data_IF_576754648928
#
_entry.id   IF_576754648928
#
_cell.length_a   1.000
_cell.length_b   1.000
_cell.length_c   1.000
_cell.angle_alpha   90.00
_cell.angle_beta   90.00
_cell.angle_gamma   90.00
#
_symmetry.space_group_name_H-M   'P 1'
#
loop_
_entity.id
_entity.type
_entity.pdbx_description
1 polymer ?
#
# COMPACT_ATOMS: atom_id res chain seq x y z
N UNK A 1 -16.20 4.43 -22.08
CA UNK A 1 -15.72 5.88 -21.10
C UNK A 1 -14.16 5.16 -20.64
N UNK A 2 -13.63 4.15 -20.96
CA UNK A 2 -13.12 2.68 -20.86
C UNK A 2 -11.44 2.49 -21.50
N UNK A 3 -11.06 2.92 -22.46
CA UNK A 3 -10.12 3.45 -22.73
C UNK A 3 -8.52 4.51 -22.33
N UNK A 4 -9.28 5.14 -21.53
CA UNK A 4 -8.48 6.07 -20.72
C UNK A 4 -8.34 5.66 -19.67
N UNK A 5 -9.18 5.13 -19.00
CA UNK A 5 -8.35 4.71 -17.52
C UNK A 5 -7.91 3.41 -17.77
N UNK A 6 -7.65 2.88 -18.40
CA UNK A 6 -6.88 1.35 -18.51
C UNK A 6 -5.33 1.82 -19.06
N UNK A 7 -5.23 2.50 -19.91
CA UNK A 7 -4.04 3.54 -20.27
C UNK A 7 -3.66 4.26 -18.89
N UNK A 8 -4.21 4.59 -18.01
CA UNK A 8 -3.90 5.46 -16.98
C UNK A 8 -3.31 4.18 -15.60
N UNK A 9 -4.02 2.79 -15.52
CA UNK A 9 -3.89 2.22 -15.03
C UNK A 9 -2.51 1.25 -15.43
N UNK A 10 -2.36 0.86 -17.06
CA UNK A 10 -1.12 0.60 -17.55
C UNK A 10 0.24 1.18 -17.20
N UNK A 11 -0.26 2.70 -16.96
CA UNK A 11 1.26 3.76 -17.25
C UNK A 11 1.38 3.87 -15.51
N UNK A 12 0.68 3.70 -14.34
CA UNK A 12 1.44 3.40 -13.02
C UNK A 12 1.90 1.92 -12.60
N UNK A 13 0.94 0.91 -12.94
CA UNK A 13 1.82 -0.21 -13.47
C UNK A 13 3.16 0.12 -13.33
N UNK A 14 2.99 0.10 -15.17
CA UNK A 14 4.86 0.75 -15.29
C UNK A 14 5.54 1.12 -14.97
N UNK A 15 5.29 2.82 -14.27
CA UNK A 15 6.00 3.37 -13.21
C UNK A 15 6.20 2.88 -12.07
N UNK A 16 4.90 1.98 -10.98
CA UNK A 16 5.69 1.54 -10.13
C UNK A 16 7.03 0.09 -10.58
N UNK A 17 6.85 -0.50 -11.84
CA UNK A 17 7.94 -1.83 -11.91
C UNK A 17 8.77 -1.13 -12.09
N UNK A 18 8.85 0.17 -13.27
CA UNK A 18 10.43 1.23 -12.81
C UNK A 18 10.78 1.59 -11.94
N UNK A 19 10.07 1.71 -11.12
CA UNK A 19 10.65 2.04 -9.68
C UNK A 19 10.69 0.83 -8.72
N UNK A 20 10.12 -0.22 -8.77
CA UNK A 20 10.75 -1.30 -8.24
C UNK A 20 11.90 -1.88 -8.58
N UNK A 21 12.83 -1.84 -10.03
CA UNK A 21 13.43 -2.22 -10.96
C UNK A 21 14.85 -0.85 -10.06
N UNK A 22 14.43 0.19 -10.08
CA UNK A 22 15.19 0.97 -9.74
C UNK A 22 15.86 0.87 -8.21
N UNK A 23 14.92 0.61 -7.33
CA UNK A 23 14.90 0.32 -5.93
C UNK A 23 16.14 -1.20 -6.18
N UNK A 24 15.56 -2.06 -6.77
CA UNK A 24 16.61 -3.41 -7.19
C UNK A 24 17.51 -3.42 -7.01
N UNK A 25 17.86 -2.62 -8.25
CA UNK A 25 19.05 -1.91 -8.80
C UNK A 25 20.19 -1.33 -7.86
N UNK A 26 19.56 -0.53 -7.30
CA UNK A 26 20.50 0.39 -5.77
C UNK A 26 20.76 -0.15 -5.15
N UNK A 27 19.58 -1.11 -4.52
CA UNK A 27 20.28 -2.24 -3.30
C UNK A 27 20.85 -3.32 -3.78
N UNK A 28 21.11 -3.70 -5.02
CA UNK A 28 22.11 -4.54 -5.62
C UNK A 28 23.85 -3.71 -5.36
N UNK A 29 23.69 -3.04 -5.97
CA UNK A 29 24.72 -1.30 -6.05
C UNK A 29 25.12 -1.29 -4.51
N UNK A 30 24.09 -0.80 -3.46
CA UNK A 30 24.63 -0.98 -2.45
C UNK A 30 25.48 -2.47 -1.13
N UNK A 31 24.37 -3.50 -2.01
CA UNK A 31 25.20 -4.63 -1.26
C UNK A 31 26.65 -4.51 -2.06
N UNK A 32 26.85 -4.05 -3.07
CA UNK A 32 28.19 -4.98 -3.64
C UNK A 32 29.18 -3.98 -3.20
N UNK A 33 28.68 -2.71 -2.71
CA UNK A 33 29.73 -1.62 -2.46
C UNK A 33 29.97 -1.89 -0.97
N UNK A 34 29.07 -2.36 -0.44
CA UNK A 34 29.17 -2.77 1.67
C UNK A 34 29.31 -3.63 1.62
N UNK A 35 30.12 -4.59 1.04
CA UNK A 35 30.24 -6.33 1.50
C UNK A 35 31.10 -6.30 2.58
N UNK A 36 32.32 -5.52 3.04
CA UNK A 36 32.94 -5.56 4.45
C UNK A 36 31.78 -5.22 5.55
N UNK A 37 32.37 -6.62 6.73
CA UNK A 37 31.45 -7.09 7.54
C UNK A 37 31.63 -5.72 8.54
N UNK A 38 30.91 -5.36 9.23
CA UNK A 38 30.76 -4.42 9.90
C UNK A 38 29.73 -4.78 11.35
N UNK A 39 30.20 -4.41 12.70
CA UNK A 39 29.54 -4.41 14.02
C UNK A 39 28.62 -2.79 13.97
N UNK A 40 27.86 -3.15 13.98
CA UNK A 40 26.34 -1.75 14.91
C UNK A 40 26.60 -2.20 16.01
N UNK A 41 27.11 -0.77 16.83
CA UNK A 41 26.80 -0.33 18.48
C UNK A 41 25.91 0.19 18.61
N UNK A 42 24.51 -0.26 19.51
CA UNK A 42 23.13 -0.15 19.81
C UNK A 42 23.76 0.23 21.39
N UNK A 43 24.32 1.60 21.71
CA UNK A 43 24.64 1.41 23.29
C UNK A 43 25.15 0.95 23.85
N UNK A 44 24.74 0.33 24.54
CA UNK A 44 25.93 -1.15 25.31
C UNK A 44 25.90 -2.39 24.94
N UNK A 45 25.21 -2.35 23.63
CA UNK A 45 24.85 -4.06 23.15
C UNK A 45 25.51 -3.69 21.46
N UNK A 46 25.98 -4.98 21.51
CA UNK A 46 26.55 -4.54 19.78
C UNK A 46 26.08 -5.98 18.94
N UNK A 47 25.96 -5.50 17.77
CA UNK A 47 25.37 -6.55 16.61
C UNK A 47 26.44 -7.77 16.34
N UNK A 48 26.30 -8.90 15.93
CA UNK A 48 27.12 -9.72 15.40
C UNK A 48 27.66 -8.75 14.24
N UNK A 49 28.93 -9.45 13.68
CA UNK A 49 30.41 -8.63 12.61
C UNK A 49 29.13 -9.17 11.14
N UNK A 50 28.78 -8.36 10.81
CA UNK A 50 28.02 -8.97 9.26
C UNK A 50 27.95 -7.43 7.98
N UNK A 51 28.26 -7.64 6.83
CA UNK A 51 27.59 -6.96 5.75
C UNK A 51 26.83 -5.73 6.14
N UNK A 52 27.26 -4.53 6.40
CA UNK A 52 26.28 -3.62 6.48
C UNK A 52 25.00 -3.71 5.65
N UNK A 53 25.36 -4.00 4.25
CA UNK A 53 23.96 -4.28 3.45
C UNK A 53 23.22 -5.23 4.30
N UNK A 54 23.40 -6.12 4.94
CA UNK A 54 21.98 -7.08 5.28
C UNK A 54 21.47 -6.25 6.45
N UNK A 55 22.18 -5.72 7.46
CA UNK A 55 21.42 -4.64 7.92
C UNK A 55 20.03 -4.15 7.79
N UNK A 56 20.79 -3.06 6.37
CA UNK A 56 19.96 -2.27 5.87
C UNK A 56 18.87 -2.87 5.05
N UNK A 57 18.87 -3.73 4.84
CA UNK A 57 17.83 -4.54 3.80
C UNK A 57 16.79 -5.45 4.35
N UNK A 58 17.41 -6.05 5.84
CA UNK A 58 16.22 -6.57 6.49
C UNK A 58 15.23 -5.00 7.21
N UNK A 59 15.74 -4.04 7.51
CA UNK A 59 15.53 -2.72 7.65
C UNK A 59 14.29 -2.58 7.05
N UNK A 60 14.93 -2.40 5.55
CA UNK A 60 13.76 -2.06 4.20
C UNK A 60 12.53 -2.94 4.41
N UNK A 61 12.73 -4.29 4.21
CA UNK A 61 11.91 -5.62 4.67
C UNK A 61 10.94 -5.34 5.36
N UNK A 62 11.59 -5.22 6.64
CA UNK A 62 10.72 -4.79 8.17
C UNK A 62 10.00 -3.60 7.64
N UNK A 63 10.57 -2.13 7.55
CA UNK A 63 9.73 -1.34 7.28
C UNK A 63 9.05 -1.43 6.38
N UNK A 64 8.61 -2.37 5.13
CA UNK A 64 8.31 -2.32 3.80
C UNK A 64 6.85 -3.25 4.56
N UNK A 65 7.15 -4.28 5.00
CA UNK A 65 5.92 -5.15 5.56
C UNK A 65 4.87 -4.10 6.93
N UNK A 66 5.71 -3.33 7.22
CA UNK A 66 5.24 -2.40 8.56
C UNK A 66 4.06 -1.66 7.77
N UNK A 67 4.81 -1.15 6.46
CA UNK A 67 4.10 0.13 5.58
C UNK A 67 2.98 -0.46 4.78
N UNK A 68 2.99 -1.92 4.62
CA UNK A 68 1.57 -2.33 4.11
C UNK A 68 0.73 -3.02 5.09
N UNK A 69 1.41 -3.33 5.97
CA UNK A 69 0.40 -3.84 6.75
C UNK A 69 -0.49 -2.49 7.39
N UNK A 70 0.24 -1.18 7.77
CA UNK A 70 -0.69 -0.37 8.09
C UNK A 70 -1.24 0.20 7.23
N UNK A 71 -1.28 0.43 6.01
CA UNK A 71 -2.33 0.64 4.62
C UNK A 71 -2.90 0.13 4.53
N UNK A 72 -2.82 -1.69 4.99
CA UNK A 72 -4.10 -2.62 4.41
C UNK A 72 -5.00 -2.19 5.75
N UNK A 73 -4.77 -2.11 6.87
CA UNK A 73 -5.19 -1.60 8.05
C UNK A 73 -6.69 -0.26 8.17
N UNK A 74 -5.85 0.51 7.17
CA UNK A 74 -6.06 1.80 7.28
C UNK A 74 -7.17 1.93 5.87
N UNK A 75 -6.82 1.13 4.80
CA UNK A 75 -7.94 0.52 3.45
C UNK A 75 -9.29 0.13 4.30
N UNK A 76 -8.45 -0.86 4.60
CA UNK A 76 -9.87 -2.01 5.31
C UNK A 76 -11.37 -1.12 6.32
N UNK A 77 -10.22 -0.43 7.26
CA UNK A 77 -11.54 0.54 7.95
C UNK A 77 -11.94 1.52 7.19
N UNK A 78 -11.34 2.02 5.93
CA UNK A 78 -12.59 3.13 5.29
C UNK A 78 -13.58 2.36 4.29
N UNK A 79 -13.44 1.00 4.14
CA UNK A 79 -14.17 -0.33 3.23
C UNK A 79 -14.97 0.05 3.63
N UNK A 80 -14.62 -0.69 4.76
CA UNK A 80 -15.85 -0.80 5.96
C UNK A 80 -17.25 0.37 6.20
N UNK A 81 -16.30 1.66 7.08
CA UNK A 81 -17.22 2.73 6.53
C UNK A 81 -18.02 3.18 5.03
N UNK A 82 -17.39 3.00 4.13
CA UNK A 82 -18.11 3.19 3.17
C UNK A 82 -19.20 2.18 2.49
N UNK A 83 -18.85 1.30 3.21
CA UNK A 83 -19.90 0.02 3.24
C UNK A 83 -21.35 -0.04 3.83
N UNK A 84 -20.96 0.40 4.85
CA UNK A 84 -22.14 1.25 5.85
C UNK A 84 -23.01 2.37 5.40
N UNK A 85 -21.94 3.08 5.21
CA UNK A 85 -23.17 4.29 4.37
C UNK A 85 -23.80 3.85 3.20
N UNK A 86 -22.54 2.95 2.36
CA UNK A 86 -23.13 2.81 1.01
C UNK A 86 -25.52 2.15 1.46
N UNK A 87 -24.93 1.60 2.77
CA UNK A 87 -26.35 0.93 2.76
C UNK A 87 -27.37 1.92 3.05
N UNK A 88 -27.12 2.73 3.94
CA UNK A 88 -27.66 3.89 4.30
C UNK A 88 -28.60 4.88 3.04
N UNK A 89 -27.80 5.03 1.99
CA UNK A 89 -28.18 5.38 1.14
C UNK A 89 -28.95 4.60 -0.08
N UNK A 90 -28.89 3.27 0.08
CA UNK A 90 -29.35 2.34 -0.95
C UNK A 90 -31.20 2.37 -0.08
N UNK A 91 -30.97 2.81 1.72
CA UNK A 91 -32.05 2.70 2.15
C UNK A 91 -33.00 4.17 1.64
N UNK A 92 -32.42 5.32 2.33
CA UNK A 92 -32.85 6.62 1.61
C UNK A 92 -33.54 6.11 -0.16
N UNK A 93 -32.81 6.33 -0.73
CA UNK A 93 -33.05 5.63 -2.22
C UNK A 93 -34.42 4.77 -2.34
N UNK A 94 -34.96 3.92 -1.34
CA UNK A 94 -35.86 2.72 -1.27
C UNK A 94 -36.98 3.48 -1.11
N UNK A 95 -36.68 4.27 0.03
CA UNK A 95 -37.74 5.17 0.52
C UNK A 95 -37.83 6.39 -0.54
N UNK A 96 -37.59 7.07 -0.95
CA UNK A 96 -38.03 7.95 -2.42
C UNK A 96 -38.55 7.40 -3.29
N UNK A 97 -38.65 5.97 -3.70
CA UNK A 97 -39.12 5.35 -5.14
C UNK A 97 -40.63 4.20 -4.26
N UNK A 98 -40.34 4.72 -3.12
CA UNK A 98 -41.79 4.04 -2.71
C UNK A 98 -43.18 5.18 -2.79
N UNK A 99 -42.47 6.56 -1.75
CA UNK A 99 -43.00 7.42 -2.17
C UNK A 99 -43.60 8.11 -3.87
N UNK A 100 -42.73 8.00 -4.34
CA UNK A 100 -42.86 8.27 -5.69
C UNK A 100 -43.62 7.39 -6.72
N UNK A 101 -43.86 5.95 -5.91
CA UNK A 101 -45.07 5.10 -6.59
C UNK A 101 -46.03 4.96 -5.98
N UNK A 102 -46.79 5.86 -4.54
CA UNK A 102 -47.66 6.25 -3.56
C UNK A 102 -48.17 7.05 -4.76
N UNK A 103 -47.09 8.65 -4.84
CA UNK A 103 -48.02 9.57 -5.11
C UNK A 103 -48.35 9.66 -6.73
N UNK A 104 -47.90 8.44 -7.59
CA UNK A 104 -48.40 8.30 -9.05
C UNK A 104 -49.95 7.29 -8.82
N UNK A 105 -49.79 6.67 -7.65
CA UNK A 105 -51.25 5.91 -7.59
C UNK A 105 -52.45 6.20 -6.81
N UNK A 106 -51.98 7.74 -6.16
CA UNK A 106 -53.08 8.11 -4.80
C UNK A 106 -53.72 9.46 -6.32
#
# INVERSE_FOLDING_TARGET
MDAELYHMLWLKRVLLILVLLLVALATMDFMLENQQATSLQFLEMQSPALPLSIYVVLAFILGSALGVFVGWLITTRLRLKLMVQSNELNRYRKEIDKLRTQAVKG
#
